data_IF_227136753865
#
_entry.id   IF_227136753865
#
_cell.length_a   1.000
_cell.length_b   1.000
_cell.length_c   1.000
_cell.angle_alpha   90.00
_cell.angle_beta   90.00
_cell.angle_gamma   90.00
#
_symmetry.space_group_name_H-M   'P 1'
#
loop_
_entity.id
_entity.type
_entity.pdbx_description
1 polymer ?
#
# COMPACT_ATOMS: atom_id res chain seq x y z
N UNK A 1 -22.69 -27.43 -9.24
CA UNK A 1 -23.15 -27.71 -10.53
C UNK A 1 -21.86 -27.46 -11.29
N UNK A 2 -21.65 -28.61 -12.50
CA UNK A 2 -20.26 -28.59 -13.17
C UNK A 2 -19.59 -27.05 -13.78
N UNK A 3 -18.46 -26.04 -13.83
CA UNK A 3 -18.24 -25.15 -14.29
C UNK A 3 -18.73 -25.35 -15.59
N UNK A 4 -17.99 -25.96 -16.41
CA UNK A 4 -18.15 -25.81 -17.73
C UNK A 4 -19.95 -26.30 -19.13
N UNK A 5 -20.50 -27.09 -17.95
CA UNK A 5 -22.06 -27.10 -18.05
C UNK A 5 -22.86 -26.00 -17.42
N UNK A 6 -22.24 -25.39 -16.51
CA UNK A 6 -22.98 -23.99 -16.38
C UNK A 6 -22.72 -22.92 -17.42
N UNK A 7 -21.33 -22.63 -17.77
CA UNK A 7 -21.10 -21.85 -18.27
C UNK A 7 -21.63 -21.88 -20.34
N UNK A 8 -21.46 -23.06 -20.91
CA UNK A 8 -22.19 -23.98 -21.88
C UNK A 8 -23.63 -23.16 -21.85
N UNK A 9 -24.55 -23.80 -20.71
CA UNK A 9 -25.75 -23.20 -21.10
C UNK A 9 -26.30 -21.77 -20.89
N UNK A 10 -25.29 -21.04 -20.12
CA UNK A 10 -25.52 -19.47 -19.78
C UNK A 10 -24.96 -18.83 -20.96
N UNK A 11 -23.87 -19.10 -22.06
CA UNK A 11 -23.28 -18.39 -22.98
C UNK A 11 -23.42 -19.08 -24.28
N UNK A 12 -23.73 -18.55 -25.32
CA UNK A 12 -23.72 -18.90 -26.75
C UNK A 12 -22.45 -18.51 -27.21
N UNK A 13 -21.69 -19.48 -28.32
CA UNK A 13 -20.51 -19.58 -28.59
C UNK A 13 -20.18 -18.54 -29.69
N UNK A 14 -21.12 -17.33 -29.72
CA UNK A 14 -21.01 -16.20 -30.69
C UNK A 14 -20.63 -15.22 -29.62
N UNK A 15 -21.19 -15.09 -28.57
CA UNK A 15 -21.40 -14.14 -27.17
C UNK A 15 -20.13 -14.07 -26.92
N UNK A 16 -19.40 -15.68 -26.46
CA UNK A 16 -18.11 -15.67 -25.46
C UNK A 16 -17.01 -14.81 -26.08
N UNK A 17 -16.79 -14.44 -27.20
CA UNK A 17 -15.98 -14.36 -28.01
C UNK A 17 -16.04 -12.78 -28.15
N UNK A 18 -17.21 -12.03 -27.74
CA UNK A 18 -17.02 -10.42 -27.26
C UNK A 18 -17.21 -10.21 -26.11
N UNK A 19 -17.21 -11.16 -24.33
CA UNK A 19 -17.19 -10.74 -23.41
C UNK A 19 -15.95 -10.37 -23.07
N UNK A 20 -15.64 -8.65 -22.43
CA UNK A 20 -14.64 -8.55 -21.53
C UNK A 20 -14.47 -8.75 -20.40
N UNK A 21 -15.68 -8.74 -19.77
CA UNK A 21 -16.16 -9.19 -18.49
C UNK A 21 -16.86 -10.45 -17.99
N UNK A 22 -16.11 -11.29 -16.98
CA UNK A 22 -16.95 -12.26 -16.66
C UNK A 22 -16.28 -12.57 -15.41
N UNK A 23 -17.48 -12.27 -14.48
CA UNK A 23 -17.95 -12.82 -12.94
C UNK A 23 -19.02 -13.78 -12.71
N UNK A 24 -18.63 -14.87 -12.24
CA UNK A 24 -19.51 -16.39 -12.01
C UNK A 24 -18.65 -16.32 -10.23
N UNK A 25 -18.38 -15.45 -9.48
CA UNK A 25 -18.19 -15.51 -7.82
C UNK A 25 -19.32 -16.25 -7.13
N UNK A 26 -19.12 -17.12 -6.01
CA UNK A 26 -19.79 -17.59 -5.57
C UNK A 26 -20.90 -18.23 -6.09
N UNK A 27 -20.89 -19.08 -7.32
CA UNK A 27 -21.79 -19.91 -7.91
C UNK A 27 -22.16 -21.28 -7.35
N UNK A 28 -20.85 -21.76 -6.55
CA UNK A 28 -21.30 -23.31 -6.11
C UNK A 28 -20.35 -24.41 -7.17
N UNK A 29 -19.86 -23.85 -8.56
CA UNK A 29 -19.44 -24.50 -9.40
C UNK A 29 -18.46 -25.53 -8.78
N UNK A 30 -17.86 -26.50 -10.00
CA UNK A 30 -17.17 -27.34 -9.62
C UNK A 30 -16.89 -28.29 -10.66
N UNK A 31 -14.99 -28.50 -10.26
CA UNK A 31 -14.39 -29.08 -11.65
C UNK A 31 -13.52 -28.03 -12.31
N UNK A 32 -13.89 -28.19 -13.24
CA UNK A 32 -12.51 -28.02 -14.68
C UNK A 32 -13.56 -26.58 -14.98
N UNK A 33 -13.11 -25.44 -15.63
CA UNK A 33 -13.77 -24.52 -16.21
C UNK A 33 -12.38 -23.92 -17.29
N UNK A 34 -13.28 -24.39 -18.55
CA UNK A 34 -12.31 -24.05 -19.51
C UNK A 34 -12.90 -22.47 -20.46
N UNK A 35 -11.99 -21.91 -20.63
CA UNK A 35 -12.08 -20.28 -20.62
C UNK A 35 -11.21 -19.65 -22.47
N UNK A 36 -10.73 -20.94 -23.34
CA UNK A 36 -10.07 -20.88 -24.46
C UNK A 36 -10.84 -20.12 -25.36
N UNK A 37 -11.60 -20.03 -25.51
CA UNK A 37 -12.14 -19.39 -26.58
C UNK A 37 -12.99 -17.87 -26.37
N UNK A 38 -12.30 -17.38 -25.11
CA UNK A 38 -12.75 -15.70 -24.45
C UNK A 38 -11.85 -15.40 -24.53
N UNK A 39 -11.44 -15.06 -26.23
CA UNK A 39 -10.38 -13.99 -26.92
C UNK A 39 -10.52 -12.93 -26.34
N UNK A 40 -11.64 -12.24 -25.92
CA UNK A 40 -11.87 -10.41 -26.00
C UNK A 40 -11.80 -10.40 -23.94
N UNK A 41 -11.55 -11.35 -23.72
CA UNK A 41 -12.00 -11.07 -22.17
C UNK A 41 -10.64 -10.42 -21.36
N UNK A 42 -10.76 -9.35 -20.44
CA UNK A 42 -9.99 -8.20 -19.99
C UNK A 42 -10.19 -8.36 -17.94
N UNK A 43 -11.05 -9.19 -17.64
CA UNK A 43 -11.00 -9.15 -16.36
C UNK A 43 -11.90 -10.26 -15.79
N UNK A 44 -11.48 -11.62 -15.46
CA UNK A 44 -12.44 -12.66 -14.50
C UNK A 44 -12.36 -12.52 -13.41
N UNK A 45 -13.57 -13.29 -12.88
CA UNK A 45 -13.48 -13.44 -11.35
C UNK A 45 -14.42 -14.55 -11.56
N UNK A 46 -13.82 -15.33 -10.66
CA UNK A 46 -14.33 -16.93 -10.31
C UNK A 46 -14.21 -17.31 -9.35
N UNK A 47 -14.15 -16.74 -8.31
CA UNK A 47 -13.71 -16.87 -6.82
C UNK A 47 -14.99 -17.56 -5.85
N UNK A 48 -14.37 -17.72 -4.99
CA UNK A 48 -15.41 -19.01 -3.94
C UNK A 48 -16.10 -19.78 -5.15
N UNK A 49 -15.63 -20.76 -5.70
CA UNK A 49 -16.03 -21.84 -6.08
C UNK A 49 -15.04 -22.98 -5.55
N UNK A 50 -15.61 -24.07 -6.07
CA UNK A 50 -14.58 -25.59 -6.11
C UNK A 50 -13.73 -26.22 -7.46
N UNK A 51 -13.14 -25.09 -8.32
CA UNK A 51 -13.07 -25.37 -9.30
C UNK A 51 -11.87 -25.65 -8.87
N UNK A 52 -11.29 -26.80 -10.05
CA UNK A 52 -9.94 -27.77 -9.95
C UNK A 52 -9.06 -27.45 -10.62
N UNK A 53 -9.28 -26.52 -12.10
CA UNK A 53 -8.53 -26.18 -13.06
C UNK A 53 -9.44 -25.41 -14.12
N UNK A 54 -8.49 -24.16 -14.15
CA UNK A 54 -8.84 -22.54 -14.82
C UNK A 54 -7.66 -22.84 -16.34
N UNK A 55 -8.37 -22.87 -17.72
CA UNK A 55 -7.96 -22.90 -18.96
C UNK A 55 -7.76 -21.64 -19.59
N UNK A 56 -6.69 -20.84 -19.38
CA UNK A 56 -6.69 -19.25 -19.91
C UNK A 56 -6.80 -19.49 -21.07
N UNK A 57 -5.68 -19.92 -21.92
CA UNK A 57 -4.30 -20.15 -22.83
C UNK A 57 -4.70 -19.21 -23.96
N UNK A 58 -5.91 -18.75 -24.37
CA UNK A 58 -6.30 -17.62 -25.44
C UNK A 58 -6.44 -16.33 -24.91
N UNK A 59 -6.88 -16.35 -23.08
CA UNK A 59 -7.10 -15.23 -22.87
C UNK A 59 -6.30 -14.21 -22.72
N UNK A 60 -5.37 -13.64 -23.81
CA UNK A 60 -4.51 -12.91 -23.90
C UNK A 60 -4.38 -11.21 -23.63
N UNK A 61 -5.92 -11.12 -23.57
CA UNK A 61 -6.51 -9.59 -22.82
C UNK A 61 -6.90 -9.35 -21.77
N UNK A 62 -6.22 -10.06 -20.71
CA UNK A 62 -6.51 -10.18 -19.27
C UNK A 62 -5.68 -9.36 -18.56
N UNK A 63 -6.08 -8.35 -18.19
CA UNK A 63 -5.43 -7.52 -16.65
C UNK A 63 -5.63 -8.35 -15.74
N UNK A 64 -6.57 -8.62 -15.30
CA UNK A 64 -7.27 -8.88 -14.01
C UNK A 64 -8.10 -10.24 -13.72
N UNK A 65 -7.13 -11.23 -12.53
CA UNK A 65 -7.59 -12.69 -12.71
C UNK A 65 -7.68 -12.88 -11.22
N UNK A 66 -9.19 -12.80 -10.54
CA UNK A 66 -9.35 -13.86 -9.47
C UNK A 66 -9.91 -14.77 -9.36
N UNK A 67 -9.28 -15.58 -8.92
CA UNK A 67 -9.34 -16.99 -8.35
C UNK A 67 -9.40 -17.37 -6.91
N UNK A 68 -9.58 -16.74 -6.17
CA UNK A 68 -9.67 -16.64 -4.65
C UNK A 68 -10.68 -18.03 -4.21
N UNK A 69 -9.70 -18.26 -3.21
CA UNK A 69 -11.17 -19.38 -2.39
C UNK A 69 -11.30 -20.83 -3.23
N UNK A 70 -10.58 -21.25 -4.03
CA UNK A 70 -10.78 -22.47 -5.54
C UNK A 70 -10.10 -23.62 -4.51
N UNK A 71 -10.22 -24.90 -5.71
CA UNK A 71 -9.22 -25.90 -5.20
C UNK A 71 -8.03 -26.40 -6.64
N UNK A 72 -7.96 -24.95 -7.13
CA UNK A 72 -6.94 -25.17 -8.41
C UNK A 72 -5.40 -25.81 -7.66
N UNK A 73 -4.99 -26.50 -8.42
CA UNK A 73 -3.43 -26.98 -7.74
C UNK A 73 -2.81 -26.68 -8.80
N UNK A 74 -2.85 -26.30 -10.36
CA UNK A 74 -2.08 -25.42 -11.19
C UNK A 74 -2.76 -24.56 -12.64
N UNK A 75 -1.85 -23.43 -12.41
CA UNK A 75 -2.68 -22.44 -13.35
C UNK A 75 -1.73 -22.12 -14.33
N UNK A 76 -1.91 -22.29 -16.11
CA UNK A 76 -1.12 -21.85 -16.55
C UNK A 76 -1.41 -20.23 -16.93
N UNK A 77 -0.51 -19.30 -17.18
CA UNK A 77 -0.68 -17.97 -17.27
C UNK A 77 0.82 -17.98 -18.30
N UNK A 78 0.66 -18.26 -18.95
CA UNK A 78 1.83 -18.32 -20.15
C UNK A 78 0.86 -17.32 -21.51
N UNK A 79 2.26 -16.35 -21.80
CA UNK A 79 1.46 -15.09 -22.74
C UNK A 79 0.28 -13.96 -22.34
N UNK A 80 0.33 -14.66 -20.93
CA UNK A 80 -0.55 -13.49 -20.48
C UNK A 80 0.32 -11.96 -19.99
N UNK A 81 0.12 -11.17 -21.03
CA UNK A 81 1.72 -10.29 -21.14
C UNK A 81 0.98 -8.84 -20.87
N UNK A 82 -0.08 -9.30 -20.67
CA UNK A 82 -0.99 -7.92 -20.16
C UNK A 82 -1.66 -7.87 -18.84
N UNK A 83 -1.31 -8.90 -18.36
CA UNK A 83 -1.61 -9.22 -16.69
C UNK A 83 -1.09 -8.32 -15.65
N UNK A 84 -1.96 -7.81 -14.74
CA UNK A 84 -1.78 -6.37 -14.02
C UNK A 84 -1.71 -7.34 -12.31
N UNK A 85 -3.18 -8.00 -12.00
CA UNK A 85 -3.37 -8.23 -10.71
C UNK A 85 -3.30 -10.09 -11.35
N UNK A 86 -2.83 -10.52 -10.23
CA UNK A 86 -3.58 -12.06 -9.72
C UNK A 86 -3.99 -12.72 -8.60
N UNK A 87 -5.27 -12.59 -8.18
CA UNK A 87 -5.64 -13.20 -6.29
C UNK A 87 -5.97 -14.35 -6.73
N UNK A 88 -5.12 -15.68 -6.38
CA UNK A 88 -5.14 -17.12 -6.46
C UNK A 88 -4.83 -17.32 -4.98
N UNK A 89 -4.74 -16.67 -4.40
CA UNK A 89 -5.50 -17.03 -2.75
C UNK A 89 -6.33 -18.32 -2.64
N UNK A 90 -5.97 -18.64 -1.36
CA UNK A 90 -6.92 -20.03 -1.12
C UNK A 90 -6.97 -20.95 -2.16
N UNK A 91 -6.36 -21.62 -2.57
CA UNK A 91 -5.88 -22.50 -3.35
C UNK A 91 -5.13 -23.94 -3.37
N UNK A 92 -4.86 -24.66 -4.23
CA UNK A 92 -3.98 -26.22 -3.97
C UNK A 92 -2.70 -25.52 -4.77
N UNK A 93 -1.78 -24.44 -5.02
CA UNK A 93 -1.01 -24.62 -6.19
C UNK A 93 0.60 -24.88 -4.96
N UNK A 94 1.00 -25.46 -6.16
CA UNK A 94 1.89 -25.98 -5.61
C UNK A 94 3.31 -25.09 -6.43
N UNK A 95 3.58 -24.55 -7.17
CA UNK A 95 4.39 -24.22 -8.68
C UNK A 95 3.41 -22.73 -9.53
N UNK A 96 4.34 -22.13 -9.54
CA UNK A 96 4.11 -21.41 -10.72
C UNK A 96 4.91 -20.66 -11.95
N UNK A 97 5.24 -20.69 -13.15
CA UNK A 97 6.01 -20.16 -13.65
C UNK A 97 5.94 -18.53 -13.77
N UNK A 98 7.02 -18.20 -13.01
CA UNK A 98 7.29 -16.28 -12.70
C UNK A 98 7.75 -15.61 -14.11
N UNK A 99 8.63 -17.02 -14.74
CA UNK A 99 9.20 -16.51 -16.14
C UNK A 99 7.79 -16.44 -16.80
N UNK A 100 6.48 -16.54 -16.99
CA UNK A 100 5.60 -15.84 -18.16
C UNK A 100 4.86 -14.87 -17.75
N UNK A 101 4.92 -14.19 -16.49
CA UNK A 101 4.64 -13.07 -16.14
C UNK A 101 5.60 -11.99 -17.08
N UNK A 102 4.90 -10.73 -17.48
CA UNK A 102 5.70 -9.43 -17.49
C UNK A 102 5.71 -8.69 -16.69
N UNK A 103 7.03 -8.49 -16.27
CA UNK A 103 7.61 -8.31 -14.80
C UNK A 103 6.82 -6.61 -15.06
N UNK A 104 7.18 -6.07 -16.31
CA UNK A 104 6.70 -4.19 -15.96
C UNK A 104 5.31 -3.80 -15.99
N UNK A 105 4.60 -5.25 -16.21
CA UNK A 105 3.14 -4.96 -15.71
C UNK A 105 2.50 -5.48 -14.68
N UNK A 106 2.77 -6.26 -13.79
CA UNK A 106 2.20 -7.05 -12.54
C UNK A 106 2.81 -6.01 -11.35
N UNK A 107 1.42 -5.72 -10.98
CA UNK A 107 0.96 -4.80 -9.60
C UNK A 107 0.87 -5.25 -8.58
N UNK A 108 0.04 -6.09 -9.11
CA UNK A 108 -0.94 -6.91 -7.47
C UNK A 108 -0.22 -8.57 -8.02
N UNK A 109 0.13 -9.00 -6.52
CA UNK A 109 0.27 -10.83 -6.82
C UNK A 109 -0.12 -10.90 -5.62
N UNK A 110 -1.44 -12.19 -5.34
CA UNK A 110 -2.12 -12.60 -4.04
C UNK A 110 -1.63 -14.01 -4.31
N UNK A 111 -1.25 -14.48 -3.38
CA UNK A 111 -1.03 -16.06 -3.65
C UNK A 111 -0.80 -17.11 -2.34
N UNK A 112 -1.27 -16.40 -1.14
CA UNK A 112 -1.48 -16.62 -0.05
C UNK A 112 -2.31 -18.05 0.53
N UNK A 113 -1.75 -18.55 1.27
CA UNK A 113 -2.83 -19.75 1.59
C UNK A 113 -3.06 -21.09 0.57
N UNK A 114 -1.95 -21.28 0.03
CA UNK A 114 -1.93 -22.03 -0.98
C UNK A 114 -0.57 -23.18 -0.47
N UNK A 115 -0.08 -24.10 -1.72
CA UNK A 115 1.01 -25.06 -0.65
C UNK A 115 2.22 -24.84 -1.72
N UNK A 116 2.60 -23.63 -2.02
CA UNK A 116 3.66 -23.65 -3.08
C UNK A 116 5.18 -24.38 -2.13
N UNK A 117 5.58 -25.43 -3.07
CA UNK A 117 6.75 -26.19 -2.23
C UNK A 117 8.43 -24.98 -1.87
N UNK A 118 8.87 -25.70 -2.09
CA UNK A 118 10.41 -24.86 -1.32
C UNK A 118 11.19 -24.03 -2.54
N UNK A 119 10.41 -23.01 -1.97
CA UNK A 119 10.71 -21.49 -3.38
C UNK A 119 11.45 -20.27 -2.83
N UNK A 120 12.74 -19.99 -3.42
CA UNK A 120 13.45 -18.69 -3.00
C UNK A 120 12.50 -17.47 -3.12
N UNK A 121 12.16 -16.58 -2.63
CA UNK A 121 11.72 -15.15 -2.56
C UNK A 121 11.95 -14.34 -3.89
N UNK A 122 13.78 -15.05 -4.35
CA UNK A 122 14.58 -14.56 -5.34
C UNK A 122 13.57 -14.44 -6.63
N UNK A 123 12.50 -15.49 -6.39
CA UNK A 123 11.57 -15.72 -7.94
C UNK A 123 11.00 -14.20 -8.23
N UNK A 124 10.78 -13.25 -6.88
CA UNK A 124 9.93 -11.94 -7.56
C UNK A 124 10.77 -11.06 -7.83
N UNK A 125 11.88 -10.60 -7.68
CA UNK A 125 13.07 -10.11 -8.16
C UNK A 125 12.75 -9.50 -9.29
N UNK A 126 12.25 -10.06 -10.44
CA UNK A 126 12.21 -9.16 -11.49
C UNK A 126 11.13 -7.82 -11.74
N UNK A 127 9.76 -8.47 -10.71
CA UNK A 127 8.82 -7.22 -10.37
C UNK A 127 9.16 -6.32 -9.57
N UNK A 128 9.58 -5.34 -9.81
CA UNK A 128 10.08 -4.15 -9.58
C UNK A 128 9.00 -2.98 -9.45
N UNK A 129 7.85 -3.54 -9.97
CA UNK A 129 6.84 -2.44 -9.72
C UNK A 129 5.18 -2.75 -9.05
N UNK A 130 5.38 -3.87 -8.36
CA UNK A 130 4.77 -4.71 -7.55
C UNK A 130 4.34 -3.63 -6.18
N UNK A 131 3.19 -3.33 -6.37
CA UNK A 131 2.33 -2.93 -4.77
C UNK A 131 1.66 -3.53 -3.76
N UNK A 132 1.91 -4.72 -3.94
CA UNK A 132 1.00 -5.64 -3.44
C UNK A 132 1.85 -6.98 -3.25
N UNK A 133 2.30 -7.83 -2.34
CA UNK A 133 2.69 -8.93 -2.56
C UNK A 133 2.19 -10.00 -1.29
N UNK A 134 1.08 -10.65 -1.31
CA UNK A 134 0.74 -11.36 -0.40
C UNK A 134 1.19 -13.13 -0.56
N UNK A 135 2.01 -13.62 0.39
CA UNK A 135 2.42 -14.84 -0.39
C UNK A 135 2.44 -16.08 1.05
N UNK A 136 1.70 -15.26 2.45
CA UNK A 136 1.89 -15.75 3.49
C UNK A 136 1.26 -17.38 3.21
N UNK A 137 0.81 -17.87 4.89
CA UNK A 137 -0.50 -18.99 4.84
C UNK A 137 -1.20 -18.73 6.02
N UNK A 138 -2.33 -17.89 6.06
CA UNK A 138 -3.13 -17.68 7.18
C UNK A 138 -4.45 -18.59 7.57
N UNK A 139 -4.40 -19.59 7.03
CA UNK A 139 -5.64 -20.52 7.44
C UNK A 139 -4.88 -22.02 7.93
N UNK A 140 -5.36 -21.87 9.87
CA UNK A 140 -5.06 -22.99 10.24
C UNK A 140 -5.34 -24.77 9.61
N UNK A 141 -6.54 -24.69 9.61
CA UNK A 141 -6.96 -26.07 8.68
C UNK A 141 -5.80 -26.51 7.37
N UNK A 142 -5.47 -25.91 6.84
CA UNK A 142 -4.32 -26.07 5.48
C UNK A 142 -3.02 -26.76 6.40
N UNK A 143 -2.63 -25.37 7.25
CA UNK A 143 -1.51 -25.75 7.99
C UNK A 143 -1.24 -27.22 8.60
N UNK A 144 -1.96 -27.56 9.22
CA UNK A 144 -2.90 -28.61 10.23
C UNK A 144 -2.70 -30.01 9.15
N UNK A 145 -3.15 -29.79 7.82
CA UNK A 145 -3.14 -30.74 6.47
C UNK A 145 -1.54 -30.44 5.86
N UNK A 146 -0.90 -29.90 6.55
CA UNK A 146 0.59 -29.73 6.22
C UNK A 146 0.32 -28.72 4.63
N UNK A 147 -0.71 -28.19 4.38
CA UNK A 147 -1.10 -27.34 2.97
C UNK A 147 -0.52 -25.83 3.35
N UNK A 148 0.82 -25.42 3.41
CA UNK A 148 1.09 -24.65 3.23
C UNK A 148 2.75 -23.67 2.35
N UNK A 149 2.50 -22.68 1.67
CA UNK A 149 3.47 -21.48 1.55
C UNK A 149 4.76 -21.74 1.79
N UNK A 150 5.85 -22.52 1.56
CA UNK A 150 7.38 -22.89 1.99
C UNK A 150 8.33 -21.98 1.35
N UNK A 151 7.90 -19.90 0.83
CA UNK A 151 8.87 -19.35 0.53
C UNK A 151 9.92 -19.39 1.74
N UNK A 152 11.22 -19.21 1.15
CA UNK A 152 12.26 -18.80 2.19
C UNK A 152 13.01 -18.02 1.60
N UNK A 153 14.48 -17.39 2.36
CA UNK A 153 15.32 -16.89 1.34
C UNK A 153 15.16 -15.43 2.39
N UNK A 154 15.77 -14.11 2.24
CA UNK A 154 16.11 -12.78 2.59
C UNK A 154 15.45 -12.29 1.88
N UNK A 155 14.69 -11.00 2.50
CA UNK A 155 13.88 -9.91 2.01
C UNK A 155 14.96 -8.45 1.21
N UNK A 156 16.11 -9.16 1.23
CA UNK A 156 17.21 -8.06 0.13
C UNK A 156 16.35 -8.08 -1.43
N UNK A 157 16.41 -8.94 -1.66
CA UNK A 157 15.12 -9.38 -2.86
C UNK A 157 14.06 -8.07 -3.41
N UNK A 158 13.19 -7.25 -1.75
CA UNK A 158 12.72 -6.28 -2.31
C UNK A 158 13.13 -5.13 -2.28
N UNK A 159 14.46 -5.09 -2.49
CA UNK A 159 15.10 -3.84 -2.42
C UNK A 159 14.49 -2.90 -3.80
N UNK A 160 14.57 -3.35 -4.31
CA UNK A 160 14.27 -2.66 -6.18
C UNK A 160 13.24 -2.25 -6.15
N UNK A 161 11.83 -3.18 -4.95
CA UNK A 161 10.63 -2.85 -5.34
C UNK A 161 9.73 -1.25 -4.85
N UNK A 162 10.34 -0.08 -4.92
CA UNK A 162 10.12 1.05 -4.57
C UNK A 162 8.60 1.10 -3.97
N UNK A 163 7.82 0.71 -5.25
CA UNK A 163 6.44 0.79 -4.95
C UNK A 163 5.79 -0.18 -3.91
N UNK A 164 6.09 -1.23 -3.42
CA UNK A 164 5.76 -2.37 -2.85
C UNK A 164 4.58 -1.41 -1.25
N UNK A 165 3.72 -1.40 -0.81
CA UNK A 165 2.98 -0.72 -0.22
C UNK A 165 2.39 -1.98 0.98
N UNK A 166 2.26 -3.03 0.73
CA UNK A 166 1.41 -3.96 1.62
C UNK A 166 2.56 -5.32 1.08
N UNK A 167 2.93 -5.84 2.20
CA UNK A 167 3.92 -7.14 2.19
C UNK A 167 2.93 -7.93 3.33
N UNK A 168 2.56 -9.24 3.08
CA UNK A 168 2.52 -10.48 3.83
C UNK A 168 3.08 -11.55 4.08
N UNK A 169 3.81 -12.15 4.67
CA UNK A 169 4.81 -13.44 4.80
C UNK A 169 4.70 -14.02 6.05
N UNK A 170 3.78 -13.85 6.68
CA UNK A 170 2.81 -14.73 7.80
C UNK A 170 3.88 -16.11 7.42
N UNK A 171 3.81 -16.90 8.73
CA UNK A 171 3.74 -18.48 8.37
C UNK A 171 5.16 -18.97 7.27
N UNK A 172 5.58 -18.13 6.76
CA UNK A 172 6.49 -18.38 5.77
C UNK A 172 7.93 -18.48 6.64
N UNK A 173 9.02 -19.36 5.59
CA UNK A 173 10.59 -19.81 6.30
C UNK A 173 11.30 -18.52 5.53
N UNK A 174 10.95 -17.44 4.85
CA UNK A 174 11.99 -15.80 5.06
C UNK A 174 12.49 -15.19 6.18
N UNK A 175 14.05 -15.65 6.19
CA UNK A 175 14.95 -15.04 7.17
C UNK A 175 15.69 -13.36 7.00
N UNK A 176 15.26 -12.37 7.62
CA UNK A 176 16.75 -11.29 7.46
C UNK A 176 15.94 -10.33 6.54
N UNK A 177 16.81 -9.07 6.33
CA UNK A 177 16.88 -8.38 5.29
C UNK A 177 15.51 -7.43 5.57
N UNK A 178 15.23 -6.97 6.78
CA UNK A 178 14.22 -5.45 7.13
C UNK A 178 14.96 -4.26 6.34
N UNK A 179 16.29 -4.06 6.61
CA UNK A 179 16.55 -3.11 5.94
C UNK A 179 16.35 -2.25 4.63
N UNK A 180 16.10 -3.81 3.73
CA UNK A 180 15.86 -3.83 2.34
C UNK A 180 14.19 -3.60 2.12
N UNK A 181 13.11 -3.37 3.63
CA UNK A 181 12.02 -3.01 3.12
C UNK A 181 11.70 -1.27 2.35
N UNK A 182 11.13 -1.47 1.87
CA UNK A 182 10.89 -0.38 1.26
C UNK A 182 9.58 0.81 2.28
N UNK A 183 10.82 2.03 2.17
CA UNK A 183 10.10 3.24 3.68
C UNK A 183 8.86 3.60 3.86
N UNK A 184 8.44 3.41 2.66
CA UNK A 184 6.71 3.78 2.41
C UNK A 184 5.99 2.40 2.37
N UNK A 185 6.31 1.18 2.82
CA UNK A 185 5.20 0.31 3.31
C UNK A 185 4.40 0.43 3.97
N UNK A 186 3.12 0.36 3.57
CA UNK A 186 1.86 0.49 4.65
C UNK A 186 1.53 -0.41 5.63
N UNK A 187 1.77 -1.55 5.32
CA UNK A 187 1.12 -2.59 5.85
C UNK A 187 2.36 -4.16 5.87
N UNK A 188 3.09 -4.36 6.54
CA UNK A 188 4.29 -5.42 6.51
C UNK A 188 3.42 -6.01 7.55
N UNK A 189 3.51 -7.48 7.06
CA UNK A 189 2.87 -8.50 8.14
C UNK A 189 3.59 -9.53 8.48
N UNK A 190 4.37 -10.04 8.85
CA UNK A 190 5.49 -11.09 9.74
C UNK A 190 4.63 -11.91 10.76
N UNK A 191 4.51 -12.96 10.79
CA UNK A 191 3.72 -13.34 12.20
C UNK A 191 4.16 -14.58 11.66
N UNK A 192 4.49 -15.44 13.17
CA UNK A 192 4.29 -17.33 13.26
C UNK A 192 3.59 -17.97 14.21
N UNK A 193 2.01 -16.95 14.64
CA UNK A 193 1.23 -17.30 14.54
C UNK A 193 1.08 -18.98 14.58
N UNK A 194 0.52 -18.47 13.19
CA UNK A 194 0.17 -20.05 12.49
C UNK A 194 0.48 -21.12 12.33
N UNK A 195 2.15 -20.79 12.17
CA UNK A 195 3.27 -21.96 11.94
C UNK A 195 4.10 -21.47 13.34
N UNK A 196 4.51 -22.09 14.48
CA UNK A 196 5.47 -21.60 14.88
C UNK A 196 6.82 -21.90 14.86
N UNK A 197 7.08 -22.87 13.82
CA UNK A 197 8.27 -23.23 13.66
C UNK A 197 8.88 -22.17 12.14
N UNK A 198 7.65 -21.35 11.30
CA UNK A 198 8.47 -20.51 10.74
C UNK A 198 9.42 -19.36 10.99
N UNK A 199 10.40 -19.77 9.93
CA UNK A 199 11.23 -18.73 9.63
C UNK A 199 11.18 -16.90 10.26
N UNK A 200 10.32 -16.53 9.76
CA UNK A 200 9.80 -15.55 9.87
C UNK A 200 9.92 -14.96 10.81
N UNK A 201 9.31 -15.61 11.89
CA UNK A 201 10.25 -15.20 13.38
C UNK A 201 11.30 -14.94 13.97
N UNK A 202 12.65 -15.15 13.29
CA UNK A 202 13.26 -14.34 13.11
C UNK A 202 13.71 -13.24 13.20
N UNK A 203 13.63 -12.81 12.13
CA UNK A 203 12.70 -10.88 11.73
C UNK A 203 12.09 -10.58 12.58
N UNK A 204 11.34 -11.12 13.68
CA UNK A 204 10.70 -10.59 14.65
C UNK A 204 11.78 -10.44 15.65
N UNK A 205 12.66 -11.43 15.99
CA UNK A 205 13.51 -10.87 16.99
C UNK A 205 14.61 -10.51 16.70
N UNK A 206 14.88 -10.16 15.16
CA UNK A 206 16.40 -8.89 14.68
C UNK A 206 15.94 -7.75 15.14
N UNK A 207 14.51 -7.74 14.74
CA UNK A 207 13.59 -6.11 14.87
C UNK A 207 13.82 -5.84 16.24
N UNK A 208 13.16 -6.76 17.22
CA UNK A 208 13.42 -6.55 18.58
C UNK A 208 14.49 -6.62 19.41
N UNK A 209 15.84 -7.01 18.97
CA UNK A 209 17.16 -6.74 19.19
C UNK A 209 17.64 -5.48 19.13
N UNK A 210 17.27 -5.11 17.56
CA UNK A 210 17.53 -3.38 17.35
C UNK A 210 16.97 -2.70 18.36
N UNK A 211 15.34 -3.15 18.76
CA UNK A 211 14.55 -2.10 19.11
C UNK A 211 14.99 -1.89 20.71
N UNK A 212 15.73 -3.03 21.35
CA UNK A 212 15.83 -3.11 22.53
C UNK A 212 17.38 -2.52 22.72
N UNK A 213 18.32 -2.14 21.76
CA UNK A 213 19.09 -1.66 22.04
C UNK A 213 19.26 -0.38 21.55
N UNK A 214 18.21 0.26 20.76
CA UNK A 214 17.83 1.13 20.71
C UNK A 214 17.22 1.92 22.06
N UNK A 215 16.55 1.13 22.68
CA UNK A 215 15.85 1.29 24.37
C UNK A 215 16.63 1.65 25.09
N UNK A 216 17.70 0.49 24.80
CA UNK A 216 18.65 0.92 26.14
C UNK A 216 19.80 2.43 26.10
N UNK A 217 19.92 2.74 24.90
CA UNK A 217 20.27 4.02 24.64
C UNK A 217 19.53 4.97 25.04
N UNK A 218 17.99 4.98 25.07
CA UNK A 218 17.13 5.84 25.17
C UNK A 218 17.01 5.83 26.95
N UNK A 219 16.74 4.64 27.83
CA UNK A 219 16.41 4.15 28.78
C UNK A 219 17.18 3.40 29.03
N UNK A 220 18.50 3.79 29.85
CA UNK A 220 19.36 2.83 30.65
C UNK A 220 19.10 2.62 31.97
N UNK A 221 19.61 0.99 31.61
CA UNK A 221 19.14 0.42 33.09
C UNK A 221 17.24 -0.55 33.35
N UNK A 222 16.94 0.19 32.41
CA UNK A 222 15.02 -0.16 32.09
C UNK A 222 14.92 -1.07 31.36
N UNK A 223 13.80 -1.87 31.61
CA UNK A 223 13.52 -3.08 30.72
C UNK A 223 12.59 -2.59 29.55
N UNK A 224 13.14 -2.83 28.34
CA UNK A 224 12.10 -2.83 27.05
C UNK A 224 10.71 -2.59 27.36
N UNK A 225 9.97 -1.60 27.12
CA UNK A 225 8.85 -1.66 26.85
C UNK A 225 8.35 -0.26 25.49
N UNK A 226 7.85 -1.10 24.32
CA UNK A 226 7.73 -0.57 23.43
C UNK A 226 6.60 0.34 23.48
N UNK A 227 6.38 0.49 24.17
CA UNK A 227 4.98 1.66 24.31
C UNK A 227 5.37 2.98 24.95
N UNK A 228 6.43 2.35 25.99
CA UNK A 228 7.22 3.49 26.47
C UNK A 228 8.12 4.91 25.75
N UNK A 229 9.01 3.75 24.75
CA UNK A 229 10.16 3.87 24.14
C UNK A 229 9.80 4.56 22.67
N UNK A 230 7.95 4.15 22.40
CA UNK A 230 7.55 4.98 21.53
C UNK A 230 7.12 6.37 21.81
N UNK A 231 6.77 6.47 22.56
CA UNK A 231 6.71 7.72 23.43
C UNK A 231 7.81 8.84 23.33
N UNK A 232 8.68 8.35 23.65
CA UNK A 232 9.71 8.89 24.04
C UNK A 232 10.59 9.13 22.80
N UNK A 233 10.70 8.48 22.03
CA UNK A 233 10.93 8.54 20.39
C UNK A 233 10.15 10.05 19.80
N UNK A 234 8.43 9.85 20.23
CA UNK A 234 7.97 10.68 19.58
C UNK A 234 8.32 12.05 20.34
N UNK A 235 8.46 12.14 21.67
CA UNK A 235 9.08 13.27 22.21
C UNK A 235 10.19 14.09 21.92
N UNK A 236 11.15 12.95 22.08
CA UNK A 236 12.57 13.68 21.29
C UNK A 236 12.39 14.07 19.76
N UNK A 237 11.33 13.85 18.90
CA UNK A 237 11.46 14.30 17.75
C UNK A 237 10.77 15.27 18.03
N UNK A 238 10.06 15.58 18.64
CA UNK A 238 8.89 16.55 19.18
C UNK A 238 10.24 17.69 19.60
N UNK A 239 11.04 17.75 20.58
CA UNK A 239 12.07 18.24 21.22
C UNK A 239 12.61 19.19 20.10
N UNK A 240 13.35 18.12 18.68
CA UNK A 240 13.97 18.61 18.39
C UNK A 240 13.26 19.64 16.50
N UNK A 241 12.01 18.82 16.43
CA UNK A 241 11.28 19.76 15.34
C UNK A 241 10.59 20.95 15.68
N UNK A 242 10.27 21.14 17.40
CA UNK A 242 9.53 22.43 17.30
C UNK A 242 10.29 23.84 17.69
N UNK A 243 11.46 24.07 17.79
CA UNK A 243 12.18 25.17 17.49
C UNK A 243 12.10 25.21 16.36
N UNK A 244 12.50 24.26 15.20
CA UNK A 244 12.51 24.99 14.08
C UNK A 244 11.30 25.53 13.77
N UNK A 245 9.84 24.71 13.70
CA UNK A 245 8.77 24.97 13.41
C UNK A 245 8.43 26.70 13.92
N UNK A 246 8.95 27.14 15.23
CA UNK A 246 9.07 28.28 15.77
C UNK A 246 9.72 29.32 14.79
N UNK A 247 10.50 28.84 14.12
CA UNK A 247 11.58 29.95 13.64
C UNK A 247 11.39 29.81 11.90
N UNK A 248 10.32 29.21 11.52
CA UNK A 248 9.40 29.17 10.33
C UNK A 248 8.48 30.03 10.15
N UNK A 249 7.48 29.80 11.30
CA UNK A 249 6.45 30.67 11.60
C UNK A 249 7.01 32.18 11.80
N UNK A 250 8.16 32.42 12.73
CA UNK A 250 7.98 33.68 12.68
C UNK A 250 8.94 34.32 11.13
N UNK A 251 9.99 33.79 10.32
CA UNK A 251 10.11 34.19 9.31
C UNK A 251 8.76 34.56 8.26
N UNK A 252 8.00 33.70 8.59
CA UNK A 252 6.51 33.08 7.93
C UNK A 252 5.45 34.85 7.90
N UNK A 253 5.80 35.02 9.17
CA UNK A 253 5.08 36.20 9.98
C UNK A 253 5.43 37.78 9.38
N UNK A 254 6.83 37.58 9.54
CA UNK A 254 8.08 38.47 8.46
C UNK A 254 7.83 38.95 7.39
N UNK A 255 7.73 37.93 6.63
CA UNK A 255 7.35 37.76 4.91
C UNK A 255 5.66 38.68 4.90
N UNK A 256 4.82 38.04 5.96
CA UNK A 256 3.44 38.67 5.87
C UNK A 256 3.50 40.09 6.14
N UNK A 257 4.48 40.18 6.83
CA UNK A 257 4.39 41.90 7.00
C UNK A 257 5.26 42.53 5.79
N UNK A 258 6.17 42.17 5.52
CA UNK A 258 6.73 42.75 4.44
C UNK A 258 5.88 43.16 3.11
N UNK A 259 5.14 41.96 3.03
CA UNK A 259 3.90 41.90 1.64
C UNK A 259 3.31 43.14 1.92
N UNK A 260 2.79 43.17 2.88
CA UNK A 260 1.21 44.08 3.23
C UNK A 260 1.99 45.91 3.79
N UNK A 261 2.99 45.97 3.90
CA UNK A 261 3.92 47.11 3.38
C UNK A 261 3.66 47.20 2.10
N UNK A 262 4.53 46.52 1.37
CA UNK A 262 4.59 46.88 0.07
C UNK A 262 3.22 46.43 -0.63
N UNK A 263 2.07 46.15 -0.60
CA UNK A 263 0.68 46.14 -0.58
C UNK A 263 0.25 47.66 -0.32
N UNK A 264 0.44 48.61 0.36
CA UNK A 264 0.03 49.56 1.19
C UNK A 264 -0.87 49.39 2.70
N UNK A 265 -0.51 49.44 3.71
CA UNK A 265 -1.28 49.40 4.68
C UNK A 265 -2.91 49.59 4.82
N UNK A 266 -3.43 49.77 3.96
CA UNK A 266 -4.79 50.69 3.88
C UNK A 266 -5.80 49.90 2.91
N UNK A 267 -5.09 49.81 1.30
CA UNK A 267 -5.86 49.00 0.70
C UNK A 267 -5.62 47.87 -0.52
N UNK A 268 -4.26 47.04 -0.10
CA UNK A 268 -4.39 45.36 -0.25
C UNK A 268 -4.02 44.72 0.33
N UNK A 269 -3.69 45.54 1.55
CA UNK A 269 -3.10 44.39 3.26
C UNK A 269 -4.37 43.40 3.44
N UNK A 270 -5.44 43.37 3.50
CA UNK A 270 -6.77 43.34 3.33
C UNK A 270 -6.62 41.55 2.48
N UNK A 271 -6.30 42.07 1.14
CA UNK A 271 -6.60 40.87 0.26
C UNK A 271 -5.37 39.76 1.10
N UNK A 272 -4.33 40.02 1.37
CA UNK A 272 -3.00 39.24 1.26
C UNK A 272 -3.90 37.97 2.38
N UNK A 273 -4.31 38.83 3.60
CA UNK A 273 -5.31 38.04 4.55
C UNK A 273 -6.46 36.43 4.16
N UNK A 274 -6.91 37.19 3.21
CA UNK A 274 -7.98 36.48 2.52
C UNK A 274 -7.15 35.68 1.25
N UNK A 275 -6.03 35.90 0.75
CA UNK A 275 -5.94 34.67 -0.24
C UNK A 275 -4.74 33.89 0.49
N UNK A 276 -3.87 33.94 1.92
CA UNK A 276 -3.81 33.38 2.66
C UNK A 276 -5.26 32.28 3.47
N UNK A 277 -5.83 33.13 3.71
CA UNK A 277 -6.72 32.33 4.34
C UNK A 277 -7.88 31.21 3.19
N UNK A 278 -7.92 31.47 2.17
CA UNK A 278 -8.91 30.99 0.85
C UNK A 278 -7.46 29.49 0.59
N UNK A 279 -6.11 29.85 0.54
CA UNK A 279 -5.15 28.99 0.54
C UNK A 279 -5.03 27.69 1.43
N UNK A 280 -5.07 28.21 2.63
CA UNK A 280 -5.15 26.97 4.13
C UNK A 280 -6.55 26.23 3.70
N UNK A 281 -7.98 26.98 3.37
CA UNK A 281 -8.78 26.43 3.36
C UNK A 281 -8.94 25.44 2.13
N UNK A 282 -8.02 26.07 0.70
CA UNK A 282 -7.71 24.85 0.12
C UNK A 282 -7.14 23.46 0.17
N UNK A 283 -6.09 23.38 1.27
CA UNK A 283 -5.50 22.70 1.44
C UNK A 283 -6.50 21.83 2.38
N UNK A 284 -7.04 21.89 3.14
CA UNK A 284 -8.15 21.27 3.98
C UNK A 284 -9.18 20.70 3.67
N UNK A 285 -9.52 20.86 2.05
CA UNK A 285 -11.09 20.53 1.34
C UNK A 285 -10.46 19.33 0.41
N UNK A 286 -11.21 18.50 0.79
CA UNK A 286 -11.46 17.07 0.10
C UNK A 286 -12.20 16.87 -1.16
N UNK A 287 -13.05 18.18 -1.16
CA UNK A 287 -14.48 18.06 -2.24
C UNK A 287 -13.82 18.53 -3.63
N UNK A 288 -14.12 18.03 -4.81
CA UNK A 288 -13.55 18.53 -5.98
C UNK A 288 -13.99 20.15 -6.05
N UNK A 289 -15.43 20.00 -6.10
CA UNK A 289 -16.30 20.97 -6.32
C UNK A 289 -16.36 22.59 -5.57
N UNK A 290 -15.39 22.14 -4.40
CA UNK A 290 -15.20 22.83 -3.19
C UNK A 290 -14.22 23.65 -3.27
N UNK A 291 -12.63 22.89 -3.70
CA UNK A 291 -11.36 22.99 -4.42
C UNK A 291 -11.32 24.02 -5.53
N UNK A 292 -12.32 23.48 -6.51
CA UNK A 292 -12.26 23.97 -7.49
C UNK A 292 -12.64 25.98 -7.46
N UNK A 293 -13.54 26.01 -6.81
CA UNK A 293 -13.89 27.37 -5.90
C UNK A 293 -12.90 28.38 -5.47
N UNK A 294 -12.38 27.62 -4.08
CA UNK A 294 -11.51 28.27 -4.05
C UNK A 294 -10.11 28.69 -4.66
N UNK A 295 -9.83 27.65 -5.26
CA UNK A 295 -8.89 27.89 -6.63
C UNK A 295 -9.07 29.01 -7.49
N UNK A 296 -10.32 29.59 -7.87
CA UNK A 296 -10.75 30.89 -8.38
C UNK A 296 -10.59 31.88 -8.00
N UNK A 297 -11.04 31.85 -6.15
CA UNK A 297 -10.66 32.66 -5.29
C UNK A 297 -9.33 32.89 -5.12
N UNK A 298 -8.71 31.95 -4.96
CA UNK A 298 -6.75 32.40 -5.04
C UNK A 298 -6.06 32.87 -6.24
N UNK A 299 -6.49 32.28 -7.62
CA UNK A 299 -6.02 32.99 -8.75
C UNK A 299 -6.77 34.81 -9.05
N UNK A 300 -8.05 34.90 -8.42
CA UNK A 300 -8.48 36.55 -8.56
C UNK A 300 -7.72 37.07 -6.94
N UNK A 301 -7.54 36.44 -6.10
CA UNK A 301 -6.64 37.78 -5.08
C UNK A 301 -4.97 38.03 -5.69
N UNK A 302 -4.54 36.59 -6.04
CA UNK A 302 -2.94 36.68 -6.76
C UNK A 302 -3.40 37.53 -8.43
N UNK A 303 -4.04 37.98 -8.73
CA UNK A 303 -4.47 39.21 -10.16
C UNK A 303 -4.38 40.69 -9.52
N UNK A 304 -5.26 40.35 -8.39
CA UNK A 304 -5.44 41.68 -7.91
C UNK A 304 -4.17 42.41 -7.35
N UNK A 305 -3.48 41.38 -6.15
CA UNK A 305 -1.82 41.59 -5.64
C UNK A 305 -0.81 41.61 -6.23
N UNK A 306 -0.77 40.78 -7.78
CA UNK A 306 0.54 41.27 -8.62
C UNK A 306 0.67 42.91 -9.40
N UNK A 307 -0.80 43.60 -8.86
CA UNK A 307 -0.29 45.17 -9.10
C UNK A 307 1.06 46.12 -8.50
N UNK A 308 1.01 45.10 -7.15
CA UNK A 308 1.64 45.39 -5.98
C UNK A 308 2.66 44.75 -5.47
N UNK A 309 2.90 43.36 -5.65
CA UNK A 309 3.65 42.16 -5.53
C UNK A 309 3.87 41.11 -6.75
N UNK A 310 5.16 40.83 -6.57
CA UNK A 310 5.62 39.64 -7.48
C UNK A 310 4.88 38.93 -7.98
N UNK A 311 5.37 37.91 -8.87
CA UNK A 311 4.65 36.32 -9.02
C UNK A 311 5.47 35.66 -8.21
N UNK A 312 6.71 35.69 -8.22
CA UNK A 312 7.54 35.29 -6.92
C UNK A 312 7.38 35.31 -5.38
N UNK A 313 7.04 36.72 -5.17
CA UNK A 313 7.07 36.68 -4.03
C UNK A 313 5.74 36.39 -3.22
N UNK A 314 4.53 36.56 -3.79
CA UNK A 314 3.14 35.80 -4.18
C UNK A 314 2.96 34.04 -3.72
N UNK A 315 4.59 33.50 -4.43
CA UNK A 315 4.37 31.92 -4.80
C UNK A 315 5.08 31.56 -3.56
N UNK A 316 6.38 32.59 -3.05
CA UNK A 316 6.94 32.15 -1.88
C UNK A 316 5.88 32.12 -0.63
N UNK A 317 5.30 32.99 -0.67
CA UNK A 317 3.99 33.40 0.75
C UNK A 317 3.23 32.40 0.45
N UNK A 318 2.60 31.65 -0.61
CA UNK A 318 1.94 30.33 -0.34
C UNK A 318 2.66 28.92 -0.13
N UNK A 319 4.03 28.68 -0.62
CA UNK A 319 4.68 27.60 0.02
C UNK A 319 5.05 27.39 1.22
N UNK A 320 5.53 28.93 1.53
CA UNK A 320 6.06 28.98 3.08
C UNK A 320 4.35 29.07 3.73
N UNK A 321 3.45 29.00 3.53
CA UNK A 321 2.37 28.36 4.68
C UNK A 321 2.09 27.21 4.05
N UNK A 322 1.99 26.70 3.19
CA UNK A 322 1.49 24.70 2.33
C UNK A 322 2.67 23.99 3.72
N UNK A 323 4.19 24.53 3.61
CA UNK A 323 5.02 23.68 4.68
C UNK A 323 4.94 24.08 5.68
N UNK A 324 4.90 25.04 6.31
CA UNK A 324 4.41 25.55 7.84
C UNK A 324 2.90 24.73 8.56
N UNK A 325 1.98 24.83 7.50
CA UNK A 325 0.64 23.86 7.81
C UNK A 325 1.16 22.15 8.04
N UNK A 326 1.87 21.75 7.00
CA UNK A 326 2.24 20.59 6.91
C UNK A 326 3.09 20.04 8.00
N UNK A 327 4.04 20.92 8.69
CA UNK A 327 4.74 21.29 10.23
C UNK A 327 4.09 20.73 10.92
N UNK A 328 3.47 21.99 10.59
CA UNK A 328 2.26 22.01 12.63
C UNK A 328 1.82 20.75 12.87
N UNK A 329 1.09 20.31 11.66
CA UNK A 329 0.00 18.53 11.78
C UNK A 329 1.03 17.68 12.15
N UNK A 330 2.07 17.67 11.69
CA UNK A 330 3.21 16.84 12.30
C UNK A 330 3.03 16.99 13.52
N UNK A 331 3.65 18.11 14.04
CA UNK A 331 4.19 17.91 15.18
C UNK A 331 2.43 17.85 16.46
N UNK A 332 1.51 18.21 15.61
CA UNK A 332 0.37 17.76 16.29
C UNK A 332 0.14 16.18 17.02
N UNK A 333 0.38 15.52 15.52
CA UNK A 333 0.09 13.94 15.41
C UNK A 333 1.27 13.92 16.88
N UNK A 334 2.85 14.67 16.81
CA UNK A 334 3.39 14.09 17.71
C UNK A 334 2.74 14.38 18.99
N UNK A 335 2.46 15.21 19.06
CA UNK A 335 1.36 15.66 20.48
C UNK A 335 0.48 14.70 20.88
N UNK A 336 -0.03 14.02 20.09
CA UNK A 336 -1.45 13.66 20.21
C UNK A 336 -0.79 11.42 20.80
N UNK A 337 0.26 11.46 19.72
CA UNK A 337 1.12 10.11 20.68
C UNK A 337 1.29 10.22 21.64
N UNK A 338 1.98 11.19 22.12
CA UNK A 338 2.30 11.77 23.51
C UNK A 338 0.96 11.45 24.59
N UNK A 339 -0.06 11.62 24.30
CA UNK A 339 -1.53 11.46 25.22
C UNK A 339 -2.17 10.60 25.25
N UNK A 340 -1.95 9.33 24.28
CA UNK A 340 -2.70 7.96 24.08
C UNK A 340 -2.53 7.06 25.40
N UNK A 341 -3.35 6.95 26.63
CA UNK A 341 -2.90 5.91 27.87
C UNK A 341 -2.50 4.74 26.94
N UNK A 342 -2.08 3.80 28.06
CA UNK A 342 -1.29 2.13 26.97
C UNK A 342 -2.25 1.52 26.66
N UNK A 343 -3.70 1.25 26.85
CA UNK A 343 -4.17 0.64 26.66
C UNK A 343 -4.89 0.39 25.18
N UNK A 344 -4.21 1.15 24.19
CA UNK A 344 -4.18 0.62 23.01
C UNK A 344 -3.39 -0.19 22.46
N UNK A 345 -3.89 -1.49 23.19
CA UNK A 345 -3.16 -2.66 22.84
C UNK A 345 -3.40 -3.30 21.14
N UNK A 346 -3.06 -2.72 20.39
CA UNK A 346 -2.65 -3.33 18.84
C UNK A 346 -2.31 -4.63 18.98
N UNK A 347 -2.76 -5.55 19.03
CA UNK A 347 -2.38 -7.31 19.68
C UNK A 347 -1.16 -7.75 17.86
N UNK A 348 -0.26 -7.31 18.75
CA UNK A 348 1.27 -7.86 18.15
C UNK A 348 1.14 -9.41 18.71
N UNK A 349 0.67 -10.43 18.55
CA UNK A 349 0.43 -12.00 18.60
C UNK A 349 1.34 -12.30 17.38
#
# INVERSE_FOLDING_TARGET
MNAQHWLDDSYSKEEIKEIKRLDINNKGLTGSLDLSDFFSLEWLNCSNNKLTSLDLKSCQKLEEIHCYSNEIKEINLTKLDQLRKLDAGYNLLTDLDFSAFNAENLLELKLHSNNFDNQNIDCFSPFTRLEVLLICTDDNGKIEQNIYNRFHGNLKTLREMNNLRELDIRATDIEGGLEYLPADIKEFKYSSLFRPEAKAQKIFRELQSQLNKLSTLVFPNQSYDFTQFRQEIARLKYQELAPHAREEKATFEQLINEAKEKAGEGSFAPIINLLLEANHQNEQTVESSQKDKLSGKIEAYKTILQTKLTQEELQTLLNKQTELSQLEKHLENLQKNQKRPANCQTQFG
#
